data_IF_736087812203
#
_entry.id   IF_736087812203
#
_cell.length_a   1.000
_cell.length_b   1.000
_cell.length_c   1.000
_cell.angle_alpha   90.00
_cell.angle_beta   90.00
_cell.angle_gamma   90.00
#
_symmetry.space_group_name_H-M   'P 1'
#
loop_
_entity.id
_entity.type
_entity.pdbx_description
1 polymer ?
#
# COMPACT_ATOMS: atom_id res chain seq x y z
N UNK A 1 -8.69 -7.93 -14.61
CA UNK A 1 -7.73 -6.57 -14.77
C UNK A 1 -8.26 -5.46 -14.60
N UNK A 2 -7.94 -5.12 -13.77
CA UNK A 2 -8.63 -3.36 -13.47
C UNK A 2 -7.75 -2.38 -14.61
N UNK A 3 -8.75 -2.01 -15.89
CA UNK A 3 -7.99 -1.13 -16.46
C UNK A 3 -7.59 0.61 -15.99
N UNK A 4 -5.99 0.46 -15.40
CA UNK A 4 -5.69 1.91 -14.95
C UNK A 4 -5.99 2.76 -16.00
N UNK A 5 -5.92 3.87 -15.42
CA UNK A 5 -5.69 5.35 -16.41
C UNK A 5 -4.47 5.30 -17.13
N UNK A 6 -5.18 6.18 -18.24
CA UNK A 6 -3.67 5.88 -19.30
C UNK A 6 -4.31 7.74 -19.78
N UNK A 7 -2.94 8.20 -19.71
CA UNK A 7 -3.05 9.72 -20.97
C UNK A 7 -2.31 9.48 -21.66
N UNK A 8 -2.77 10.32 -22.97
CA UNK A 8 -2.00 10.56 -24.34
C UNK A 8 -1.13 11.58 -24.13
N UNK A 9 0.07 11.67 -25.03
CA UNK A 9 0.54 12.65 -25.57
C UNK A 9 0.99 12.43 -26.55
N UNK A 10 1.33 13.97 -27.11
CA UNK A 10 2.21 13.90 -28.34
C UNK A 10 3.25 14.60 -28.42
N UNK A 11 4.28 14.73 -29.24
CA UNK A 11 5.72 14.92 -29.27
C UNK A 11 6.00 15.41 -30.72
N UNK A 12 6.69 16.50 -30.66
CA UNK A 12 6.59 17.23 -32.00
C UNK A 12 8.04 16.58 -32.07
N UNK A 13 9.39 16.18 -33.01
CA UNK A 13 9.93 15.63 -33.69
C UNK A 13 10.51 15.78 -34.80
N UNK A 14 11.84 15.90 -35.38
CA UNK A 14 11.97 15.92 -36.68
C UNK A 14 12.21 14.36 -37.48
N UNK A 15 11.36 13.59 -37.87
CA UNK A 15 11.65 12.53 -37.82
C UNK A 15 11.94 12.11 -39.38
N UNK A 16 12.08 12.74 -40.37
CA UNK A 16 12.61 12.53 -41.11
C UNK A 16 14.53 13.00 -41.63
N UNK A 17 14.94 13.81 -40.31
CA UNK A 17 16.91 13.85 -40.07
C UNK A 17 16.72 15.04 -40.59
N UNK A 18 15.85 16.00 -41.30
CA UNK A 18 16.29 17.13 -42.35
C UNK A 18 16.93 18.74 -41.11
N UNK A 19 16.80 18.59 -39.74
CA UNK A 19 17.08 19.68 -39.09
C UNK A 19 15.46 20.34 -38.68
N UNK A 20 14.52 20.41 -39.15
CA UNK A 20 13.40 21.40 -38.74
C UNK A 20 12.15 20.09 -38.70
N UNK A 21 11.44 20.01 -38.22
CA UNK A 21 9.92 20.20 -37.57
C UNK A 21 8.20 20.61 -38.96
N UNK A 22 8.74 19.93 -39.57
CA UNK A 22 7.38 19.69 -40.42
C UNK A 22 6.08 19.61 -40.28
N UNK A 23 4.95 19.91 -41.33
CA UNK A 23 3.36 19.27 -40.89
C UNK A 23 3.81 17.43 -41.10
N UNK A 24 3.20 17.27 -40.12
CA UNK A 24 2.96 15.64 -39.57
C UNK A 24 3.95 15.03 -39.05
N UNK A 25 5.19 15.56 -38.49
CA UNK A 25 6.65 15.04 -38.05
C UNK A 25 5.66 15.68 -36.24
N UNK A 26 4.99 14.48 -36.49
CA UNK A 26 4.35 14.01 -34.67
C UNK A 26 4.38 12.54 -34.05
N UNK A 27 4.82 12.40 -33.29
CA UNK A 27 4.52 11.12 -32.53
C UNK A 27 3.85 10.56 -31.48
N UNK A 28 3.25 9.92 -31.50
CA UNK A 28 1.60 9.90 -30.06
C UNK A 28 2.43 8.47 -29.26
N UNK A 29 2.74 9.26 -28.00
CA UNK A 29 3.00 8.27 -27.24
C UNK A 29 1.50 7.80 -26.18
N UNK A 30 0.84 6.93 -25.61
CA UNK A 30 0.52 6.03 -24.32
C UNK A 30 1.14 5.78 -23.49
N UNK A 31 0.91 6.21 -22.15
CA UNK A 31 1.41 5.81 -20.70
C UNK A 31 0.28 5.18 -19.92
N UNK A 32 0.51 4.04 -20.30
CA UNK A 32 -0.60 3.30 -19.25
C UNK A 32 0.24 3.01 -17.95
N UNK A 33 -0.80 3.18 -17.00
CA UNK A 33 -1.00 3.10 -15.32
C UNK A 33 -1.31 1.49 -15.40
N UNK A 34 -0.40 0.18 -15.28
CA UNK A 34 -0.74 -0.87 -14.89
C UNK A 34 -1.31 -0.41 -13.25
N UNK A 35 -2.39 -0.63 -13.44
CA UNK A 35 -2.87 -0.98 -11.28
C UNK A 35 -2.15 -2.60 -11.54
N UNK A 36 -1.05 -2.70 -11.28
CA UNK A 36 -0.27 -3.95 -10.35
C UNK A 36 -0.68 -3.91 -9.23
N UNK A 37 -1.76 -5.28 -9.10
CA UNK A 37 -1.95 -5.29 -7.79
C UNK A 37 -0.40 -5.97 -7.18
N UNK A 38 0.70 -5.49 -6.97
CA UNK A 38 1.40 -5.62 -6.86
C UNK A 38 2.15 -4.48 -5.77
N UNK A 39 1.34 -3.25 -6.39
CA UNK A 39 2.08 -1.95 -5.80
C UNK A 39 1.01 -1.61 -4.55
N UNK A 40 0.80 -2.56 -3.88
CA UNK A 40 0.43 -2.38 -2.26
C UNK A 40 1.82 -2.54 -1.83
N UNK A 41 2.19 -1.06 -1.45
CA UNK A 41 3.24 -0.71 -0.63
C UNK A 41 3.66 -2.00 0.32
N UNK A 42 5.12 -2.24 0.30
CA UNK A 42 5.12 -3.41 1.37
C UNK A 42 4.29 -3.32 2.91
N UNK A 43 3.81 -4.06 3.54
CA UNK A 43 3.18 -3.19 4.76
C UNK A 43 5.15 -3.25 5.31
N UNK A 44 5.06 -2.47 6.39
CA UNK A 44 6.45 -3.06 6.74
C UNK A 44 5.92 -2.41 8.86
N UNK A 45 6.27 -3.08 9.74
CA UNK A 45 6.29 -2.51 10.73
C UNK A 45 7.30 -1.55 11.01
N UNK A 46 7.12 -0.02 11.40
CA UNK A 46 7.66 1.09 11.67
C UNK A 46 8.05 1.36 12.97
N UNK A 47 7.27 1.51 13.76
CA UNK A 47 7.31 1.29 15.31
C UNK A 47 6.64 0.31 16.15
N UNK A 48 6.80 -0.12 17.28
CA UNK A 48 6.29 -0.98 18.20
C UNK A 48 6.57 -0.47 19.72
N UNK A 49 5.91 -0.48 20.21
CA UNK A 49 6.10 0.35 21.73
C UNK A 49 4.54 0.27 22.98
N UNK A 50 5.25 0.42 24.17
CA UNK A 50 4.25 0.60 24.96
C UNK A 50 3.98 1.87 25.47
N UNK A 51 2.25 1.88 25.69
CA UNK A 51 2.15 3.27 26.27
C UNK A 51 0.81 3.09 26.79
N UNK A 52 0.84 3.31 28.03
CA UNK A 52 -0.03 3.39 29.06
C UNK A 52 -1.01 1.77 29.46
N UNK A 53 0.16 1.12 29.28
CA UNK A 53 -0.74 -0.37 29.51
C UNK A 53 -1.14 -0.94 28.01
N UNK A 54 -1.26 -0.24 26.69
CA UNK A 54 -1.13 -0.98 25.47
C UNK A 54 -0.15 -0.97 24.73
N UNK A 55 -0.33 -1.71 24.31
CA UNK A 55 0.94 -2.53 23.17
C UNK A 55 0.18 -1.76 21.95
N UNK A 56 0.84 -0.87 21.49
CA UNK A 56 1.08 -0.04 20.17
C UNK A 56 1.93 -0.40 18.85
N UNK A 57 0.94 -0.88 17.61
CA UNK A 57 1.89 -1.13 16.68
C UNK A 57 1.69 -0.11 15.54
N UNK A 58 2.69 0.66 14.66
CA UNK A 58 2.54 1.54 14.07
C UNK A 58 2.97 0.60 12.59
N UNK A 59 2.21 0.74 11.95
CA UNK A 59 2.68 0.42 10.17
C UNK A 59 2.82 1.16 8.89
N UNK A 60 3.23 1.32 8.19
CA UNK A 60 3.64 1.72 6.69
C UNK A 60 2.80 1.09 5.76
N UNK A 61 1.55 1.49 5.16
CA UNK A 61 1.41 1.33 3.84
C UNK A 61 0.85 2.11 2.81
N UNK A 62 0.43 1.89 2.02
CA UNK A 62 -0.16 2.93 0.62
C UNK A 62 -1.78 3.65 1.53
N UNK A 63 -1.92 5.09 1.16
CA UNK A 63 -2.31 5.79 1.81
C UNK A 63 -3.75 5.59 0.91
N UNK A 64 -5.02 5.26 1.73
CA UNK A 64 -6.49 5.27 1.67
C UNK A 64 -6.77 3.74 1.87
N UNK A 65 -5.85 2.78 1.57
CA UNK A 65 -5.92 1.32 2.08
C UNK A 65 -6.48 0.97 2.98
N UNK A 66 -6.97 -0.09 3.50
CA UNK A 66 -7.81 -0.79 4.59
C UNK A 66 -7.27 -1.87 5.17
N UNK A 67 -7.11 -2.00 6.34
CA UNK A 67 -6.13 -3.63 6.68
C UNK A 67 -6.81 -3.72 8.22
N UNK A 68 -6.61 -4.93 8.24
CA UNK A 68 -7.38 -5.77 9.46
C UNK A 68 -5.68 -6.32 10.10
N UNK A 69 -5.26 -6.76 11.29
CA UNK A 69 -4.56 -6.85 11.97
C UNK A 69 -5.03 -8.24 12.86
N UNK A 70 -4.06 -9.31 13.10
CA UNK A 70 -4.62 -10.68 13.54
C UNK A 70 -3.22 -11.01 14.46
N UNK A 71 -3.69 -11.28 15.50
CA UNK A 71 -2.73 -11.84 16.59
C UNK A 71 -3.07 -13.52 17.14
N UNK A 72 -1.80 -14.14 17.20
CA UNK A 72 -2.04 -15.75 17.46
C UNK A 72 -0.86 -15.85 18.89
N UNK A 73 -1.11 -17.13 19.67
CA UNK A 73 -0.14 -17.23 20.70
C UNK A 73 1.31 -18.21 19.91
N UNK A 74 0.83 -18.51 19.11
CA UNK A 74 2.05 -19.77 17.92
C UNK A 74 2.00 -19.01 16.69
N UNK A 75 3.49 -19.84 16.07
CA UNK A 75 3.27 -19.52 14.57
C UNK A 75 3.01 -20.80 13.62
N UNK A 76 2.84 -21.82 14.40
CA UNK A 76 2.70 -22.96 13.81
C UNK A 76 1.39 -24.27 13.58
N UNK A 77 0.07 -23.25 14.77
CA UNK A 77 -1.10 -23.74 14.30
C UNK A 77 -2.00 -22.82 14.77
N UNK A 78 -2.93 -22.31 13.96
CA UNK A 78 -3.32 -20.90 14.13
C UNK A 78 -5.06 -20.94 14.57
N UNK A 79 -5.13 -20.08 15.86
CA UNK A 79 -6.31 -19.16 15.39
C UNK A 79 -6.14 -18.01 15.98
N UNK A 80 -5.76 -17.76 14.69
CA UNK A 80 -5.48 -16.01 14.39
C UNK A 80 -6.88 -15.44 14.44
N UNK A 81 -6.61 -14.15 15.98
CA UNK A 81 -7.99 -13.45 16.20
C UNK A 81 -7.77 -12.27 15.22
N UNK A 82 -9.02 -11.71 15.24
CA UNK A 82 -8.41 -10.25 15.00
C UNK A 82 -8.57 -9.33 16.01
N UNK A 83 -7.57 -8.52 15.76
CA UNK A 83 -7.45 -7.43 17.09
C UNK A 83 -7.91 -6.02 16.37
N UNK A 84 -8.79 -5.83 17.47
CA UNK A 84 -9.44 -4.29 16.93
C UNK A 84 -10.48 -3.91 15.99
N UNK A 85 -10.65 -3.30 15.24
CA UNK A 85 -11.06 -2.96 13.60
C UNK A 85 -10.52 -2.40 12.89
N UNK A 86 -10.89 -2.73 11.60
CA UNK A 86 -10.18 -2.46 10.15
C UNK A 86 -9.98 -0.70 10.71
N UNK A 87 -8.77 -0.99 9.73
CA UNK A 87 -8.06 0.54 9.97
C UNK A 87 -7.62 0.87 8.69
N UNK A 88 -7.97 2.28 8.67
CA UNK A 88 -7.61 2.85 6.86
C UNK A 88 -6.17 4.13 6.88
N UNK A 89 -5.21 3.27 6.06
CA UNK A 89 -3.96 3.98 6.38
C UNK A 89 -4.67 5.66 6.13
N UNK A 90 -3.53 6.28 6.79
CA UNK A 90 -3.60 8.09 6.66
C UNK A 90 -3.52 8.31 5.34
N UNK A 91 -3.45 9.71 4.93
CA UNK A 91 -3.33 10.57 3.74
C UNK A 91 -1.10 10.34 3.83
N UNK A 92 -0.50 9.94 4.69
CA UNK A 92 0.92 9.70 4.50
C UNK A 92 0.89 8.17 4.62
N UNK A 93 -0.13 7.46 4.98
CA UNK A 93 0.15 6.14 4.43
C UNK A 93 0.85 5.37 6.09
N UNK A 94 0.05 5.56 6.79
CA UNK A 94 -0.11 5.17 8.49
C UNK A 94 -1.02 4.79 8.73
N UNK A 95 -1.38 3.49 9.60
CA UNK A 95 -1.82 3.01 10.23
C UNK A 95 -1.81 2.34 11.46
N UNK A 96 -2.12 2.78 12.44
CA UNK A 96 -1.78 2.28 14.15
C UNK A 96 -3.07 1.12 14.54
N UNK A 97 -2.57 0.20 15.35
CA UNK A 97 -3.39 -0.67 16.24
C UNK A 97 -2.61 -0.81 17.95
N UNK A 98 -4.06 -0.80 18.62
CA UNK A 98 -3.55 -0.66 20.32
C UNK A 98 -4.21 -2.28 20.32
N UNK A 99 -3.53 -3.09 21.23
CA UNK A 99 -3.65 -4.25 21.56
C UNK A 99 -3.12 -4.03 22.98
N UNK A 100 -4.28 -3.58 24.42
CA UNK A 100 -4.11 -3.66 25.41
C UNK A 100 -3.93 -5.01 26.35
N UNK A 101 -2.53 -4.39 27.29
CA UNK A 101 -1.92 -6.14 27.52
C UNK A 101 -2.77 -6.88 28.44
N UNK A 102 -4.15 -6.13 28.73
CA UNK A 102 -4.79 -7.58 29.14
C UNK A 102 -5.23 -8.57 28.79
N UNK A 103 -4.96 -8.52 27.47
CA UNK A 103 -5.85 -9.17 26.13
C UNK A 103 -4.44 -10.87 25.61
N UNK A 104 -3.42 -10.59 26.09
CA UNK A 104 -2.19 -11.69 25.85
C UNK A 104 -0.50 -10.99 26.51
N UNK A 105 -0.30 -11.28 27.30
CA UNK A 105 1.19 -10.67 27.58
C UNK A 105 2.20 -10.91 26.64
N UNK A 106 1.82 -12.07 25.38
CA UNK A 106 2.70 -12.46 23.97
C UNK A 106 2.06 -13.03 23.26
N UNK A 107 2.53 -12.66 22.11
CA UNK A 107 1.97 -12.32 20.58
C UNK A 107 2.49 -12.10 19.50
N UNK A 108 1.80 -13.31 18.68
CA UNK A 108 2.70 -13.04 16.55
C UNK A 108 1.66 -12.06 16.40
N UNK A 109 2.24 -11.06 15.38
CA UNK A 109 1.03 -10.27 14.60
C UNK A 109 1.29 -10.25 13.03
N UNK A 110 0.19 -9.92 12.25
CA UNK A 110 0.34 -10.46 11.34
C UNK A 110 -0.65 -8.94 10.85
N UNK A 111 -0.96 -8.66 9.25
CA UNK A 111 -2.11 -8.04 8.80
C UNK A 111 -2.12 -8.32 7.81
N UNK A 112 -3.27 -8.15 6.97
CA UNK A 112 -3.78 -8.19 5.90
C UNK A 112 -4.77 -7.18 5.51
N UNK A 113 -4.56 -6.91 3.82
CA UNK A 113 -5.12 -5.51 3.23
C UNK A 113 -6.93 -6.23 2.91
N UNK A 114 -7.90 -5.35 3.48
CA UNK A 114 -9.39 -5.70 3.39
C UNK A 114 -9.68 -4.89 1.95
N UNK A 115 -10.48 -5.89 1.13
CA UNK A 115 -11.01 -5.45 -0.17
C UNK A 115 -11.73 -3.59 0.25
#
# INVERSE_FOLDING_TARGET
MVTGEAFQYTLSEDLDGNGAIGPGESTTGVVTFVAGTELAGTLEVLDSRMVGGNFTITFSAMPGTKWQVQKSATLVSPLWVDVGTVQTADGNGYFQIVDPVGSASTGFYMAYRVP
#
